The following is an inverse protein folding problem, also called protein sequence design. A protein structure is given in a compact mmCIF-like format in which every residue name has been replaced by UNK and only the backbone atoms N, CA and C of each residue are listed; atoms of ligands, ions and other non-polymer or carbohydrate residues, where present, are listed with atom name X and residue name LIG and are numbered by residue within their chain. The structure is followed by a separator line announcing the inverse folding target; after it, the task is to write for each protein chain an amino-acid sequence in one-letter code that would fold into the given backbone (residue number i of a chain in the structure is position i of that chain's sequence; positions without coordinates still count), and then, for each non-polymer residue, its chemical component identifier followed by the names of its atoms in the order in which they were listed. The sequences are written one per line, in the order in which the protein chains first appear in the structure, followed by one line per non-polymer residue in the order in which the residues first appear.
data_IF_583649160319
#
_entry.id   IF_583649160319
#
_cell.length_a   1.000
_cell.length_b   1.000
_cell.length_c   1.000
_cell.angle_alpha   90.00
_cell.angle_beta   90.00
_cell.angle_gamma   90.00
#
_symmetry.space_group_name_H-M   'P 1'
#
loop_
_entity.id
_entity.type
_entity.pdbx_description
1 polymer ?
#
# COMPACT_ATOMS: atom_id res chain seq x y z
N UNK A 1 45.07 -8.48 4.58
CA UNK A 1 44.60 -7.85 5.31
C UNK A 1 43.18 -7.51 4.96
N UNK A 2 42.25 -7.70 5.63
CA UNK A 2 40.90 -7.87 5.41
C UNK A 2 40.49 -6.72 6.23
N UNK A 3 40.00 -5.93 5.97
CA UNK A 3 39.62 -3.77 6.56
C UNK A 3 37.73 -5.14 7.17
N UNK A 4 37.76 -5.04 8.25
CA UNK A 4 36.97 -5.48 9.57
C UNK A 4 36.51 -4.48 9.11
N UNK A 5 35.23 -4.01 8.57
CA UNK A 5 33.90 -3.04 8.75
C UNK A 5 33.08 -3.16 9.46
N UNK A 6 33.50 -2.14 10.88
CA UNK A 6 32.49 -2.21 11.66
C UNK A 6 31.04 -2.11 11.27
N UNK A 7 30.29 -3.26 11.58
CA UNK A 7 28.74 -3.38 11.59
C UNK A 7 28.36 -2.20 12.52
N UNK A 8 27.74 -0.98 11.47
CA UNK A 8 26.84 -0.36 12.91
C UNK A 8 26.08 -0.78 13.75
N UNK A 9 26.03 -0.66 14.73
CA UNK A 9 24.99 -1.26 15.95
C UNK A 9 23.77 -1.31 15.23
N UNK A 10 22.71 -1.88 16.07
CA UNK A 10 21.13 -2.45 15.64
C UNK A 10 20.72 -1.09 15.70
N UNK A 11 20.60 -0.46 16.82
CA UNK A 11 20.19 1.44 16.75
C UNK A 11 20.49 2.39 16.01
N UNK A 12 21.83 2.24 15.11
CA UNK A 12 22.06 3.65 14.33
C UNK A 12 21.60 2.48 13.28
N UNK A 13 21.42 1.32 12.71
CA UNK A 13 20.36 0.97 11.61
C UNK A 13 19.11 1.39 11.94
N UNK A 14 18.84 1.56 12.79
CA UNK A 14 16.80 1.69 13.16
C UNK A 14 16.63 3.33 12.57
N UNK A 15 17.65 4.09 13.88
CA UNK A 15 17.89 5.45 13.31
C UNK A 15 17.77 6.07 12.12
N UNK A 16 18.72 5.41 11.58
CA UNK A 16 18.60 5.43 10.13
C UNK A 16 17.40 5.52 9.40
N UNK A 17 16.84 3.91 9.04
CA UNK A 17 15.37 3.87 9.04
C UNK A 17 14.31 4.99 9.09
N UNK A 18 14.24 5.28 10.37
CA UNK A 18 13.30 5.96 11.22
C UNK A 18 13.65 7.25 10.12
N UNK A 19 14.79 7.82 10.36
CA UNK A 19 15.39 8.89 9.43
C UNK A 19 14.41 8.95 8.38
N UNK A 20 14.86 8.28 7.30
CA UNK A 20 14.27 7.65 5.91
C UNK A 20 12.95 7.30 5.64
N UNK A 21 11.94 7.03 6.64
CA UNK A 21 10.50 7.09 6.59
C UNK A 21 9.94 8.50 6.91
N UNK A 22 10.74 8.78 8.31
CA UNK A 22 10.16 10.49 8.07
C UNK A 22 10.06 11.63 7.04
N UNK A 23 11.05 11.58 6.34
CA UNK A 23 11.84 12.18 5.20
C UNK A 23 10.89 11.72 4.23
N UNK A 24 10.00 10.31 3.52
CA UNK A 24 9.15 9.57 3.10
C UNK A 24 7.78 10.30 3.53
N UNK A 25 7.63 10.43 4.56
CA UNK A 25 6.06 11.14 5.29
C UNK A 25 6.37 12.85 5.08
N UNK A 26 7.27 13.31 4.99
CA UNK A 26 7.48 14.67 4.85
C UNK A 26 7.31 14.92 3.39
N UNK A 27 7.69 14.29 2.78
CA UNK A 27 7.83 13.93 1.10
C UNK A 27 6.14 13.85 1.07
N UNK A 28 5.90 12.99 1.10
CA UNK A 28 4.28 12.60 1.17
C UNK A 28 3.38 13.55 1.19
N UNK A 29 3.33 14.22 2.43
CA UNK A 29 2.72 15.51 3.46
C UNK A 29 2.87 16.52 2.60
N UNK A 30 4.04 16.94 1.64
CA UNK A 30 3.97 18.37 1.11
C UNK A 30 3.41 17.86 -0.60
N UNK A 31 3.66 16.90 -0.79
CA UNK A 31 2.57 16.68 -1.78
C UNK A 31 1.48 16.44 -2.12
N UNK A 32 0.70 15.90 -0.91
CA UNK A 32 -0.52 16.27 -0.65
C UNK A 32 -1.36 17.44 -0.60
N UNK A 33 -0.10 18.65 0.34
CA UNK A 33 -0.65 20.00 -0.04
C UNK A 33 -0.25 20.37 -1.36
N UNK A 34 0.08 20.36 -2.63
CA UNK A 34 0.69 20.78 -3.48
C UNK A 34 -0.80 21.31 -4.62
N UNK A 35 -0.57 22.35 -4.79
CA UNK A 35 -1.73 22.43 -5.74
C UNK A 35 -2.24 21.28 -6.91
N UNK A 36 -3.38 20.89 -7.31
CA UNK A 36 -3.59 20.27 -8.56
C UNK A 36 -2.67 20.67 -9.65
N UNK A 37 -2.48 20.16 -10.79
CA UNK A 37 -1.83 20.69 -11.65
C UNK A 37 -2.68 20.83 -12.58
N UNK A 38 -2.52 21.81 -13.73
CA UNK A 38 -3.75 22.07 -14.87
C UNK A 38 -4.47 21.51 -15.41
N UNK A 39 -3.97 20.65 -15.57
CA UNK A 39 -4.53 19.33 -16.77
C UNK A 39 -5.47 18.87 -15.85
N UNK A 40 -4.91 18.34 -14.55
CA UNK A 40 -6.72 18.24 -13.67
C UNK A 40 -7.69 18.90 -13.69
N UNK A 41 -7.22 20.15 -13.31
CA UNK A 41 -8.35 21.23 -13.14
C UNK A 41 -9.07 21.06 -14.65
N UNK A 42 -8.41 21.46 -15.36
CA UNK A 42 -9.33 21.16 -16.97
C UNK A 42 -9.66 19.92 -17.16
N UNK A 43 -9.41 18.50 -16.23
CA UNK A 43 -10.12 17.43 -16.49
C UNK A 43 -11.96 17.98 -15.64
N UNK A 44 -11.71 18.33 -14.84
CA UNK A 44 -12.51 18.52 -13.42
C UNK A 44 -13.72 19.26 -14.00
N UNK A 45 -13.42 20.14 -14.43
CA UNK A 45 -14.26 21.45 -15.26
C UNK A 45 -15.19 20.35 -16.23
N UNK A 46 -14.26 19.51 -17.39
CA UNK A 46 -15.10 19.03 -18.09
C UNK A 46 -16.17 17.96 -17.76
N UNK A 47 -16.04 17.36 -16.05
CA UNK A 47 -16.98 16.33 -15.80
C UNK A 47 -18.22 16.92 -15.63
N UNK A 48 -18.90 16.62 -16.34
CA UNK A 48 -20.81 17.07 -15.69
C UNK A 48 -20.81 16.94 -14.30
N UNK A 49 -22.12 17.91 -13.51
CA UNK A 49 -21.98 17.52 -12.23
C UNK A 49 -22.87 16.43 -11.98
N UNK A 50 -23.60 15.54 -12.55
CA UNK A 50 -24.00 14.45 -12.73
C UNK A 50 -23.61 12.97 -12.81
N UNK A 51 -22.44 13.21 -13.49
CA UNK A 51 -21.26 11.88 -13.51
C UNK A 51 -20.35 12.23 -12.09
N UNK A 52 -20.13 12.74 -11.53
CA UNK A 52 -19.47 13.11 -10.73
C UNK A 52 -20.12 12.85 -9.39
N UNK A 53 -21.74 12.90 -8.67
CA UNK A 53 -22.44 12.87 -8.31
C UNK A 53 -22.68 11.50 -7.96
N UNK A 54 -22.92 10.94 -9.44
CA UNK A 54 -23.21 9.01 -9.49
C UNK A 54 -22.04 8.34 -8.76
N UNK A 55 -20.58 8.96 -9.81
CA UNK A 55 -19.18 8.42 -8.95
C UNK A 55 -18.82 8.07 -7.38
N UNK A 56 -19.41 9.95 -6.84
CA UNK A 56 -19.15 9.76 -5.74
C UNK A 56 -20.16 8.82 -4.21
N UNK A 57 -21.50 8.49 -5.26
CA UNK A 57 -22.13 8.07 -4.83
C UNK A 57 -21.36 6.10 -4.82
N UNK A 58 -21.49 5.84 -6.02
CA UNK A 58 -20.64 4.94 -6.35
C UNK A 58 -19.84 4.01 -4.99
N UNK A 59 -18.67 5.27 -5.13
CA UNK A 59 -17.74 4.93 -4.44
C UNK A 59 -18.33 4.41 -2.96
N UNK A 60 -18.88 5.34 -2.00
CA UNK A 60 -19.63 5.62 -0.91
C UNK A 60 -20.32 4.21 -0.94
N UNK A 61 -20.77 3.83 -1.66
CA UNK A 61 -21.65 2.45 -1.91
C UNK A 61 -20.30 1.02 -1.94
N UNK A 62 -19.87 1.32 -2.64
CA UNK A 62 -18.55 0.21 -2.41
C UNK A 62 -17.88 0.15 -1.26
N UNK A 63 -17.28 1.50 -0.53
CA UNK A 63 -17.09 1.18 0.56
C UNK A 63 -17.80 0.78 1.37
N UNK A 64 -18.78 1.10 1.49
CA UNK A 64 -20.26 0.26 2.56
C UNK A 64 -20.40 -1.37 2.43
N UNK A 65 -20.10 -1.29 1.55
CA UNK A 65 -19.82 -3.11 0.92
C UNK A 65 -18.66 -4.04 1.44
N UNK A 66 -17.87 -3.32 1.03
CA UNK A 66 -16.14 -3.48 1.47
C UNK A 66 -16.27 -3.56 3.08
N UNK A 67 -16.54 -2.70 3.98
CA UNK A 67 -16.25 -2.45 5.39
C UNK A 67 -17.42 -3.61 5.90
N UNK A 68 -18.66 -3.58 5.21
CA UNK A 68 -19.58 -4.36 5.81
C UNK A 68 -19.50 -6.10 5.95
N UNK A 69 -18.58 -6.29 4.60
CA UNK A 69 -18.40 -7.70 4.04
C UNK A 69 -16.71 -7.98 3.74
N UNK A 70 -15.86 -7.31 3.68
CA UNK A 70 -14.69 -7.26 3.07
C UNK A 70 -13.90 -7.52 4.29
N UNK A 71 -14.17 -8.22 5.70
CA UNK A 71 -13.22 -8.74 6.44
C UNK A 71 -13.09 -10.18 5.96
N UNK A 72 -14.39 -11.16 5.66
CA UNK A 72 -14.71 -11.97 5.25
C UNK A 72 -13.92 -12.45 3.92
N UNK A 73 -14.05 -11.42 2.79
CA UNK A 73 -13.64 -11.50 0.92
C UNK A 73 -12.30 -11.24 1.63
N UNK A 74 -11.55 -10.64 2.30
CA UNK A 74 -9.65 -10.40 2.66
C UNK A 74 -9.28 -11.36 3.16
N UNK A 75 -9.80 -12.13 4.48
CA UNK A 75 -9.41 -13.60 5.06
C UNK A 75 -9.45 -14.65 3.57
N UNK A 76 -10.40 -14.71 2.77
CA UNK A 76 -9.93 -15.60 1.35
C UNK A 76 -9.21 -15.83 0.88
N UNK A 77 -8.70 -14.47 0.31
CA UNK A 77 -7.67 -13.85 -1.05
C UNK A 77 -6.50 -13.95 -0.30
N UNK A 78 -6.02 -13.13 0.39
CA UNK A 78 -4.93 -12.89 1.24
C UNK A 78 -4.34 -13.73 2.06
N UNK A 79 -3.44 -15.05 2.00
CA UNK A 79 -2.57 -16.19 2.91
C UNK A 79 -2.08 -14.87 3.83
N UNK A 80 -3.23 -14.62 5.00
CA UNK A 80 -2.24 -13.92 6.32
C UNK A 80 -1.53 -14.48 6.89
N UNK A 81 -1.58 -15.65 7.19
CA UNK A 81 -1.10 -17.15 7.94
C UNK A 81 0.41 -17.32 7.11
N UNK A 82 0.19 -17.21 5.90
CA UNK A 82 1.82 -17.41 5.38
C UNK A 82 2.65 -15.73 5.59
N UNK A 83 1.94 -14.65 5.40
CA UNK A 83 2.52 -13.58 5.56
C UNK A 83 2.70 -13.32 7.15
N UNK A 84 2.11 -13.86 7.94
CA UNK A 84 2.60 -13.50 8.90
C UNK A 84 3.85 -14.33 9.94
N UNK A 85 3.64 -15.58 9.12
CA UNK A 85 4.96 -16.48 9.33
C UNK A 85 6.08 -16.19 8.57
N UNK A 86 5.95 -15.39 7.67
CA UNK A 86 7.04 -14.72 6.79
C UNK A 86 7.64 -13.36 7.54
N UNK A 87 6.93 -12.58 8.43
CA UNK A 87 7.08 -11.73 9.20
C UNK A 87 7.81 -12.04 10.29
N UNK A 88 7.30 -13.14 11.04
CA UNK A 88 8.17 -13.58 12.12
C UNK A 88 9.47 -14.29 11.75
N UNK A 89 9.68 -15.02 10.88
CA UNK A 89 11.00 -15.32 10.35
C UNK A 89 11.69 -13.84 9.98
N UNK A 90 11.28 -13.07 9.61
CA UNK A 90 12.30 -11.65 8.88
C UNK A 90 12.65 -11.29 10.57
N UNK A 91 11.42 -11.04 11.50
CA UNK A 91 11.54 -10.43 12.83
C UNK A 91 13.00 -11.30 13.81
N UNK A 92 12.39 -12.66 13.36
CA UNK A 92 13.62 -13.33 13.87
C UNK A 92 14.95 -13.04 13.61
N UNK A 93 15.39 -12.82 12.07
CA UNK A 93 16.70 -12.98 11.32
C UNK A 93 17.31 -11.31 11.75
N UNK A 94 16.48 -10.28 11.89
CA UNK A 94 16.45 -9.12 12.36
C UNK A 94 16.89 -9.28 13.93
N UNK A 95 16.27 -9.74 14.37
CA UNK A 95 17.16 -9.64 16.68
C UNK A 95 18.46 -10.71 15.79
N UNK A 96 18.30 -11.44 15.55
CA UNK A 96 19.80 -12.60 15.74
C UNK A 96 20.80 -12.02 15.13
N UNK A 97 20.60 -11.13 13.74
CA UNK A 97 21.65 -10.77 13.23
C UNK A 97 22.27 -9.24 13.03
N UNK A 98 21.01 -8.18 13.58
CA UNK A 98 20.98 -7.15 14.45
C UNK A 98 21.86 -6.20 12.79
N UNK A 99 21.33 -6.13 12.19
CA UNK A 99 22.02 -5.83 10.48
C UNK A 99 20.75 -5.01 9.91
N UNK A 100 21.71 -3.78 9.51
CA UNK A 100 20.69 -2.91 8.38
C UNK A 100 20.09 -3.27 7.09
N UNK A 101 20.68 -4.81 6.96
CA UNK A 101 20.47 -5.26 5.81
C UNK A 101 19.70 -6.31 6.17
N UNK A 102 19.24 -6.67 7.01
CA UNK A 102 17.83 -7.86 7.36
C UNK A 102 16.66 -6.55 7.68
N UNK A 103 16.78 -5.03 8.31
CA UNK A 103 15.67 -4.48 8.81
C UNK A 103 15.05 -3.48 6.93
N UNK A 104 16.18 -3.71 6.21
CA UNK A 104 15.81 -3.30 4.73
C UNK A 104 15.02 -4.55 3.79
N UNK A 105 15.22 -5.91 4.36
CA UNK A 105 14.48 -6.88 3.68
C UNK A 105 12.80 -6.75 4.18
N UNK A 106 12.54 -6.51 5.45
CA UNK A 106 11.08 -6.13 6.28
C UNK A 106 10.43 -5.04 5.33
N UNK A 107 11.26 -4.18 4.94
CA UNK A 107 10.22 -3.29 4.09
C UNK A 107 10.64 -3.20 2.86
N UNK A 108 11.56 -3.76 1.88
CA UNK A 108 11.20 -4.79 0.41
C UNK A 108 10.06 -5.50 0.31
N UNK A 109 9.46 -6.21 1.67
CA UNK A 109 8.83 -7.32 1.60
C UNK A 109 7.07 -6.79 1.69
N UNK A 110 7.61 -5.76 2.13
CA UNK A 110 6.00 -4.30 2.46
C UNK A 110 6.07 -3.87 1.23
N UNK A 111 7.03 -3.12 0.56
CA UNK A 111 7.15 -2.71 -0.54
C UNK A 111 6.48 -3.10 -1.89
N UNK A 112 6.73 -4.34 -2.02
CA UNK A 112 6.59 -5.81 -2.76
C UNK A 112 5.24 -5.93 -3.14
N UNK A 113 4.52 -6.01 -1.70
CA UNK A 113 3.03 -6.00 -1.73
C UNK A 113 2.52 -5.25 -2.47
N UNK A 114 2.61 -3.64 -2.05
CA UNK A 114 2.33 -2.37 -2.34
C UNK A 114 2.21 -2.50 -4.04
N UNK A 115 3.16 -2.64 -4.59
CA UNK A 115 3.59 -2.75 -5.97
C UNK A 115 2.40 -3.45 -6.80
N UNK A 116 2.58 -4.61 -6.35
CA UNK A 116 2.12 -6.05 -7.10
C UNK A 116 0.42 -5.66 -6.94
N UNK A 117 -0.09 -4.98 -6.06
CA UNK A 117 -1.55 -4.13 -5.85
C UNK A 117 -1.74 -2.93 -6.62
N UNK A 118 -0.79 -2.14 -6.81
CA UNK A 118 -0.30 -0.75 -7.57
C UNK A 118 -0.45 -1.53 -9.09
N UNK A 119 0.09 -2.41 -9.19
CA UNK A 119 0.38 -3.06 -10.88
C UNK A 119 -0.74 -3.48 -11.37
N UNK A 120 -1.62 -4.70 -10.49
CA UNK A 120 -2.79 -4.93 -10.89
C UNK A 120 -4.15 -4.08 -10.89
N UNK A 121 -4.19 -2.55 -10.41
CA UNK A 121 -5.19 -1.89 -9.95
C UNK A 121 -4.76 -1.26 -11.42
N UNK A 122 -3.89 -0.91 -11.56
CA UNK A 122 -3.55 0.01 -12.95
C UNK A 122 -3.88 -0.47 -14.31
N UNK A 123 -3.70 -2.32 -14.29
CA UNK A 123 -3.83 -3.02 -15.73
C UNK A 123 -5.56 -2.93 -15.77
N UNK A 124 -5.77 -3.21 -14.84
CA UNK A 124 -7.57 -3.28 -14.48
C UNK A 124 -8.45 -2.38 -14.70
N UNK A 125 -8.03 -1.18 -14.23
CA UNK A 125 -8.91 0.37 -13.95
C UNK A 125 -8.46 0.59 -15.59
N UNK A 126 -7.32 0.75 -16.06
CA UNK A 126 -6.97 1.02 -18.29
C UNK A 126 -8.03 -0.12 -18.55
N UNK A 127 -7.90 -1.38 -18.25
CA UNK A 127 -9.48 -2.28 -19.09
C UNK A 127 -10.16 -1.94 -19.07
N UNK A 128 -11.22 -2.22 -17.92
CA UNK A 128 -12.02 -1.80 -17.13
C UNK A 128 -13.34 -0.22 -17.68
N UNK A 129 -12.01 0.81 -17.64
CA UNK A 129 -12.64 2.24 -18.22
C UNK A 129 -13.02 2.20 -19.64
N UNK A 130 -11.92 1.55 -20.13
CA UNK A 130 -12.24 1.29 -21.53
C UNK A 130 -13.30 0.37 -21.87
N UNK A 131 -13.72 -0.27 -21.62
CA UNK A 131 -15.18 -0.87 -21.77
C UNK A 131 -16.27 0.12 -21.31
N UNK A 132 -16.46 0.96 -20.71
CA UNK A 132 -17.20 2.24 -20.19
C UNK A 132 -18.00 1.17 -18.65
N UNK A 133 -17.39 0.21 -18.04
CA UNK A 133 -18.20 -0.82 -17.47
C UNK A 133 -17.96 0.15 -16.34
N UNK A 134 -19.25 0.05 -14.86
CA UNK A 134 -19.72 0.99 -14.20
C UNK A 134 -19.22 0.36 -12.55
N UNK A 135 -20.34 0.88 -11.90
CA UNK A 135 -20.34 0.24 -10.19
C UNK A 135 -19.28 -0.88 -9.67
N UNK A 136 -19.37 -2.16 -11.00
CA UNK A 136 -18.73 -3.25 -10.36
C UNK A 136 -16.70 -3.10 -10.37
N UNK A 137 -16.49 -2.50 -11.13
CA UNK A 137 -15.07 -2.08 -11.18
C UNK A 137 -14.73 -0.97 -9.96
N UNK A 138 -15.48 -0.54 -9.75
CA UNK A 138 -15.25 0.91 -8.32
C UNK A 138 -15.10 -0.31 -6.91
N UNK A 139 -16.36 -1.54 -6.75
CA UNK A 139 -16.26 -2.13 -5.88
C UNK A 139 -14.74 -3.21 -5.59
N UNK A 140 -14.25 -3.50 -6.86
CA UNK A 140 -13.25 -4.41 -7.30
C UNK A 140 -11.87 -3.70 -6.91
N UNK A 141 -11.81 -2.39 -7.40
CA UNK A 141 -10.77 -1.43 -7.09
C UNK A 141 -10.50 -0.94 -5.65
N UNK A 142 -11.51 -0.86 -5.09
CA UNK A 142 -11.61 -0.78 -3.49
C UNK A 142 -11.08 -2.02 -3.00
N UNK A 143 -11.96 -3.02 -3.20
CA UNK A 143 -11.29 -3.98 -2.76
C UNK A 143 -9.78 -4.01 -2.54
N UNK A 144 -9.09 -4.33 -4.12
CA UNK A 144 -8.03 -4.17 -4.10
C UNK A 144 -7.44 -3.39 -3.40
N UNK A 145 -7.45 -1.68 -3.52
CA UNK A 145 -6.94 -0.93 -2.41
C UNK A 145 -6.83 -1.76 -1.05
N UNK A 146 -7.95 -1.98 -0.66
CA UNK A 146 -7.63 -2.58 0.87
C UNK A 146 -7.00 -3.76 0.79
N UNK A 147 -7.07 -4.87 0.09
CA UNK A 147 -6.28 -6.22 0.42
C UNK A 147 -4.86 -6.08 0.59
N UNK A 148 -4.87 -4.73 -0.47
CA UNK A 148 -3.07 -4.32 -0.58
C UNK A 148 -2.19 -3.48 0.78
N UNK A 149 -3.47 -2.78 1.42
CA UNK A 149 -3.46 -2.30 2.59
C UNK A 149 -3.36 -3.41 4.13
N UNK A 150 -3.85 -4.40 4.00
CA UNK A 150 -3.57 -5.38 4.35
C UNK A 150 -2.46 -6.29 4.84
N UNK A 151 -2.10 -7.12 3.14
CA UNK A 151 -0.97 -7.34 3.00
C UNK A 151 0.29 -6.49 3.31
N UNK A 152 0.18 -5.46 3.52
CA UNK A 152 0.79 -4.36 3.83
C UNK A 152 1.25 -4.28 5.31
N UNK A 153 0.12 -3.91 6.08
CA UNK A 153 0.15 -4.38 7.69
C UNK A 153 0.43 -5.60 7.97
N UNK A 154 -0.12 -6.58 7.56
CA UNK A 154 0.48 -8.12 7.49
C UNK A 154 2.23 -8.43 7.50
N UNK A 155 2.79 -7.92 6.31
CA UNK A 155 4.27 -7.88 6.12
C UNK A 155 5.23 -6.84 7.23
N UNK A 156 4.35 -6.38 8.25
CA UNK A 156 4.92 -5.43 9.21
C UNK A 156 4.25 -6.09 10.83
N UNK A 157 3.90 -7.17 10.74
CA UNK A 157 3.43 -7.78 11.82
C UNK A 157 2.09 -6.81 12.77
N UNK A 158 1.31 -6.18 11.60
CA UNK A 158 0.10 -5.66 12.10
C UNK A 158 -1.19 -6.67 11.75
N UNK A 159 -1.32 -7.28 13.12
CA UNK A 159 -2.70 -8.06 13.00
C UNK A 159 -3.68 -7.69 13.62
N UNK A 160 -4.89 -7.39 12.55
CA UNK A 160 -6.23 -6.63 12.40
C UNK A 160 -7.46 -7.75 12.38
#
# INVERSE_FOLDING_TARGET
MALFRKQPSIENSVKAELRQTAKQEQHLSANAHKPDPKWKTTIEAKIPQKVRTTLEAAFVKAFGLIFSHGGGIIDKTTDRESLMTDHKVRDYAVKLRQSRGELKKVRKAADRSDLLSGTLTTFEGIGLGALGIGLPDIVLFTGMLLRGTYECAANYGIDS
#
